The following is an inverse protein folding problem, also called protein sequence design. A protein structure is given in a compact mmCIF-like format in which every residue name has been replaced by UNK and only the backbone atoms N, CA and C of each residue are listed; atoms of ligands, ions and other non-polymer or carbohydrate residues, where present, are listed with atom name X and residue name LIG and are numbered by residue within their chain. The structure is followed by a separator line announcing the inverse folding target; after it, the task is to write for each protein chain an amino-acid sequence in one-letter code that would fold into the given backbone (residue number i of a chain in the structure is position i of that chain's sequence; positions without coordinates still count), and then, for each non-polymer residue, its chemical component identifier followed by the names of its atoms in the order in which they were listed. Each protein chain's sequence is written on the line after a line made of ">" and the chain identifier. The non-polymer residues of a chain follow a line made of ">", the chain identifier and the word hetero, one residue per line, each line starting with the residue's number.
data_IF_975340308325
#
_entry.id   IF_975340308325
#
_cell.length_a   1.000
_cell.length_b   1.000
_cell.length_c   1.000
_cell.angle_alpha   90.00
_cell.angle_beta   90.00
_cell.angle_gamma   90.00
#
_symmetry.space_group_name_H-M   'P 1'
#
loop_
_entity.id
_entity.type
_entity.pdbx_description
1 polymer ?
#
# COMPACT_ATOMS: atom_id res chain seq x y z
N UNK A 1 13.37 -12.36 -0.13
CA UNK A 1 12.35 -11.25 0.08
C UNK A 1 13.05 -10.18 -1.77
N UNK A 2 12.01 -10.04 -2.52
CA UNK A 2 12.18 -9.92 -3.58
C UNK A 2 11.65 -8.00 -3.94
N UNK A 3 12.11 -7.73 -4.51
CA UNK A 3 11.67 -5.94 -5.05
C UNK A 3 11.51 -6.41 -6.38
N UNK A 4 10.48 -5.26 -6.91
CA UNK A 4 9.54 -5.64 -8.46
C UNK A 4 9.52 -3.83 -8.66
N UNK A 5 9.40 -3.45 -9.77
CA UNK A 5 8.92 -2.35 -10.04
C UNK A 5 7.50 -2.99 -10.35
N UNK A 6 6.50 -1.63 -9.98
CA UNK A 6 4.85 -2.01 -10.14
C UNK A 6 3.97 -0.53 -10.38
N UNK A 7 3.60 -0.83 -10.74
CA UNK A 7 2.24 0.48 -11.22
C UNK A 7 1.09 0.62 -10.58
N UNK A 8 0.44 1.67 -9.87
CA UNK A 8 -0.47 1.69 -9.22
C UNK A 8 -1.80 1.23 -10.44
N UNK A 9 -2.82 0.38 -10.07
CA UNK A 9 -3.71 0.72 -10.87
C UNK A 9 -5.36 0.66 -10.30
N UNK A 10 -5.27 0.40 -9.23
CA UNK A 10 -6.65 1.37 -8.30
C UNK A 10 -6.06 1.27 -6.50
N UNK A 11 -6.31 2.04 -5.72
CA UNK A 11 -6.97 2.25 -4.30
C UNK A 11 -7.96 1.15 -4.06
N UNK A 12 -7.71 0.56 -2.81
CA UNK A 12 -9.11 -0.45 -1.97
C UNK A 12 -9.39 0.45 -0.68
N UNK A 13 -8.14 0.16 -0.04
CA UNK A 13 -8.32 0.69 1.36
C UNK A 13 -7.01 1.37 1.16
N UNK A 14 -6.88 2.21 2.80
CA UNK A 14 -5.56 2.76 3.11
C UNK A 14 -4.71 1.72 2.74
N UNK A 15 -4.45 0.77 3.29
CA UNK A 15 -3.57 -0.72 3.10
C UNK A 15 -3.74 -1.83 2.21
N UNK A 16 -4.54 -1.32 1.40
CA UNK A 16 -4.90 -2.44 0.16
C UNK A 16 -4.80 -2.04 -1.23
N UNK A 17 -4.23 -2.31 -2.19
CA UNK A 17 -4.46 -1.48 -3.56
C UNK A 17 -4.13 -2.73 -4.42
N UNK A 18 -4.57 -2.45 -5.89
CA UNK A 18 -3.98 -3.10 -7.29
C UNK A 18 -3.54 -2.79 -7.90
N UNK A 19 -2.48 -3.68 -8.48
CA UNK A 19 -1.40 -2.91 -8.90
C UNK A 19 -0.98 -3.94 -10.30
N UNK A 20 -0.50 -3.31 -11.23
CA UNK A 20 0.49 -4.18 -11.90
C UNK A 20 1.69 -4.30 -12.22
N UNK A 21 2.35 -5.24 -11.58
CA UNK A 21 3.97 -6.07 -11.27
C UNK A 21 4.67 -6.74 -12.38
N UNK A 22 5.77 -5.46 -12.94
CA UNK A 22 6.90 -6.13 -13.92
C UNK A 22 7.77 -7.12 -13.28
N UNK A 23 7.72 -8.36 -13.97
CA UNK A 23 8.20 -9.53 -13.74
C UNK A 23 9.96 -9.62 -14.29
N UNK A 24 9.54 -8.32 -15.55
CA UNK A 24 10.53 -8.61 -16.32
C UNK A 24 10.45 -9.14 -17.67
N UNK A 25 11.51 -9.27 -18.63
CA UNK A 25 10.75 -9.95 -19.60
C UNK A 25 9.68 -9.79 -20.29
N UNK A 26 8.96 -8.41 -19.79
CA UNK A 26 7.85 -8.14 -20.70
C UNK A 26 6.56 -8.78 -20.23
N UNK A 27 7.04 -9.60 -19.04
CA UNK A 27 5.92 -10.07 -17.86
C UNK A 27 5.11 -8.75 -17.14
N UNK A 28 4.03 -8.93 -17.29
CA UNK A 28 3.31 -8.34 -15.83
C UNK A 28 2.18 -8.94 -15.88
N UNK A 29 2.21 -8.71 -13.92
CA UNK A 29 1.16 -9.57 -13.76
C UNK A 29 -0.12 -8.70 -12.60
N UNK A 30 -0.91 -8.56 -13.17
CA UNK A 30 -1.87 -7.94 -11.66
C UNK A 30 -2.19 -8.65 -10.65
N UNK A 31 -1.71 -7.97 -9.10
CA UNK A 31 -2.23 -8.79 -8.26
C UNK A 31 -2.92 -7.45 -6.98
N UNK A 32 -3.45 -8.07 -6.23
CA UNK A 32 -3.80 -6.95 -4.99
C UNK A 32 -2.75 -7.34 -4.00
N UNK A 33 -2.73 -6.18 -3.64
CA UNK A 33 -1.25 -5.67 -2.68
C UNK A 33 -2.04 -5.52 -1.22
N UNK A 34 -1.35 -6.28 -0.10
CA UNK A 34 -1.90 -5.86 1.14
C UNK A 34 -0.67 -5.40 1.71
N UNK A 35 -0.21 -4.26 2.25
CA UNK A 35 0.57 -3.35 3.12
C UNK A 35 1.12 -4.28 4.26
N UNK A 36 2.49 -4.78 3.84
CA UNK A 36 2.67 -5.17 5.38
C UNK A 36 2.72 -4.36 6.64
N UNK A 37 2.65 -5.47 7.72
CA UNK A 37 3.37 -5.36 9.29
C UNK A 37 1.94 -3.66 10.04
N UNK A 38 0.95 -3.74 8.89
CA UNK A 38 0.27 -2.59 9.13
C UNK A 38 -1.13 -2.37 8.68
N UNK A 39 -2.18 -2.01 9.95
CA UNK A 39 -3.49 -1.94 9.43
C UNK A 39 -3.87 -0.28 9.46
N UNK A 40 -4.94 -0.01 8.35
CA UNK A 40 -5.36 1.60 8.53
C UNK A 40 -7.19 0.71 8.88
N UNK A 41 -7.87 1.71 9.18
CA UNK A 41 -9.35 2.00 9.45
C UNK A 41 -10.04 1.45 8.08
N UNK A 42 -11.01 0.56 8.29
CA UNK A 42 -11.81 0.33 7.09
C UNK A 42 -12.69 1.71 6.68
N UNK A 43 -12.70 1.59 5.19
CA UNK A 43 -13.19 2.49 4.57
C UNK A 43 -14.59 2.18 3.73
N UNK A 44 -14.83 0.90 4.18
CA UNK A 44 -16.30 0.58 3.77
C UNK A 44 -17.32 -0.11 5.05
N UNK A 45 -16.69 0.61 5.51
CA UNK A 45 -17.96 -0.15 7.20
C UNK A 45 -19.13 0.97 7.27
N UNK A 46 -20.12 0.43 8.33
CA UNK A 46 -20.97 1.30 8.80
C UNK A 46 -21.19 2.29 9.62
N UNK A 47 -20.06 1.96 10.66
CA UNK A 47 -19.30 2.83 11.28
C UNK A 47 -18.74 4.50 10.77
N UNK A 48 -19.61 5.04 11.04
CA UNK A 48 -19.43 6.39 10.48
C UNK A 48 -18.07 7.18 11.03
N UNK A 49 -17.23 6.62 11.90
CA UNK A 49 -15.85 7.39 12.39
C UNK A 49 -14.97 6.66 12.18
N UNK A 50 -14.99 4.89 12.35
CA UNK A 50 -13.72 4.73 11.82
C UNK A 50 -13.95 4.56 9.91
N UNK A 51 -15.27 4.79 8.91
CA UNK A 51 -15.36 5.30 7.82
C UNK A 51 -14.45 6.58 7.48
N UNK A 52 -14.85 7.56 8.40
CA UNK A 52 -14.18 8.57 7.80
C UNK A 52 -12.57 8.78 7.94
N UNK A 53 -11.75 7.71 9.09
CA UNK A 53 -10.77 7.62 9.13
C UNK A 53 -10.00 6.75 8.32
N UNK A 54 -11.14 5.68 7.67
CA UNK A 54 -10.63 5.06 6.41
C UNK A 54 -10.34 5.58 5.57
N UNK A 55 -11.72 6.46 4.81
CA UNK A 55 -11.08 7.20 3.95
C UNK A 55 -10.36 7.93 4.09
N UNK A 56 -10.21 8.97 5.02
CA UNK A 56 -8.15 9.78 5.01
C UNK A 56 -7.58 9.00 4.59
N UNK A 57 -7.35 7.45 5.48
CA UNK A 57 -5.90 7.03 5.02
C UNK A 57 -6.55 6.20 3.25
N UNK A 58 -7.07 6.29 3.42
CA UNK A 58 -7.35 5.97 1.50
C UNK A 58 -6.61 7.17 0.43
N UNK A 59 -7.29 8.01 1.55
CA UNK A 59 -6.50 9.63 0.60
C UNK A 59 -5.29 9.85 0.73
N UNK A 60 -4.61 9.46 1.99
CA UNK A 60 -3.26 9.93 2.38
C UNK A 60 -2.60 8.45 1.35
N UNK A 61 -3.13 7.63 0.95
CA UNK A 61 -2.04 6.49 0.56
C UNK A 61 -2.26 6.73 -1.03
N UNK A 62 -3.27 7.75 -1.75
CA UNK A 62 -3.74 7.91 -2.93
C UNK A 62 -2.52 8.97 -3.08
N UNK A 63 -2.54 10.29 -2.00
CA UNK A 63 -1.80 11.54 -2.28
C UNK A 63 -0.65 10.83 -2.55
N UNK A 64 0.45 9.98 -1.59
CA UNK A 64 2.01 9.25 -1.91
C UNK A 64 1.83 8.98 -3.17
N UNK A 65 1.48 8.13 -3.69
CA UNK A 65 1.27 7.24 -5.04
C UNK A 65 1.51 8.38 -5.84
N UNK A 66 0.32 9.23 -6.04
CA UNK A 66 -0.12 9.80 -7.16
C UNK A 66 0.67 11.61 -6.91
N UNK A 67 0.69 11.74 -6.33
CA UNK A 67 1.28 13.23 -5.92
C UNK A 67 2.77 13.55 -5.14
N UNK A 68 3.17 12.79 -4.17
CA UNK A 68 4.55 13.29 -3.67
C UNK A 68 5.37 12.09 -4.78
N UNK A 69 4.66 10.97 -5.07
CA UNK A 69 5.66 10.02 -6.09
C UNK A 69 6.09 10.71 -7.07
N UNK A 70 7.53 11.30 -7.57
CA UNK A 70 7.90 11.87 -8.73
C UNK A 70 8.25 11.08 -10.01
N UNK A 71 7.56 9.69 -9.57
CA UNK A 71 8.00 8.82 -10.91
C UNK A 71 6.75 8.21 -10.93
N UNK A 72 6.40 7.48 -11.85
CA UNK A 72 5.10 6.69 -12.62
C UNK A 72 4.68 5.16 -11.58
N UNK A 73 5.64 5.10 -10.88
CA UNK A 73 5.62 3.57 -10.84
C UNK A 73 6.27 3.51 -9.51
N UNK A 74 6.35 2.71 -8.22
CA UNK A 74 6.50 2.36 -6.95
C UNK A 74 7.52 1.03 -6.98
N UNK A 75 8.57 0.67 -5.57
CA UNK A 75 9.61 -0.34 -5.86
C UNK A 75 8.29 -1.03 -4.80
N UNK A 76 7.76 -2.20 -5.37
CA UNK A 76 7.57 -3.38 -4.52
C UNK A 76 8.61 -4.30 -4.16
N UNK A 77 8.52 -4.40 -2.14
CA UNK A 77 9.18 -5.67 -1.59
C UNK A 77 8.21 -6.46 -1.08
N UNK A 78 8.47 -7.24 -2.05
CA UNK A 78 7.74 -8.25 -1.38
C UNK A 78 7.95 -9.34 0.26
N UNK A 79 7.29 -9.48 0.73
CA UNK A 79 7.32 -10.19 1.93
C UNK A 79 6.92 -11.62 1.65
N UNK A 80 5.44 -11.74 1.16
CA UNK A 80 5.13 -12.91 1.33
C UNK A 80 3.84 -12.91 0.40
N UNK A 81 3.23 -14.22 -0.08
CA UNK A 81 1.46 -14.16 -0.39
C UNK A 81 0.87 -14.56 0.77
N UNK A 82 -0.25 -13.65 1.25
CA UNK A 82 -0.99 -13.42 2.25
C UNK A 82 -2.34 -14.35 1.72
N UNK A 83 -3.33 -14.36 2.49
CA UNK A 83 -4.80 -15.14 2.22
C UNK A 83 -4.90 -14.88 1.17
N UNK A 84 -5.83 -15.81 0.18
CA UNK A 84 -6.83 -15.00 -1.09
C UNK A 84 -5.17 -14.64 -2.32
N UNK A 85 -4.52 -15.41 -2.27
CA UNK A 85 -3.75 -14.85 -3.22
C UNK A 85 -3.43 -13.40 -3.35
N UNK A 86 -2.80 -12.45 -1.88
CA UNK A 86 -2.70 -11.18 -1.59
C UNK A 86 -1.16 -11.04 -1.77
N UNK A 87 -0.62 -10.21 -2.23
CA UNK A 87 0.76 -10.25 -2.10
C UNK A 87 1.21 -9.04 -0.78
N UNK A 88 1.60 -10.14 -0.10
CA UNK A 88 2.24 -8.75 1.16
C UNK A 88 3.28 -8.23 0.85
N UNK A 89 3.44 -6.92 1.03
CA UNK A 89 4.68 -6.43 0.92
C UNK A 89 4.97 -4.09 1.46
N UNK A 90 6.16 -4.02 1.44
CA UNK A 90 6.34 -2.94 1.51
C UNK A 90 6.48 -2.23 0.69
N UNK A 91 5.67 -0.57 0.18
CA UNK A 91 6.02 0.23 -0.77
C UNK A 91 7.35 0.87 -0.59
N UNK A 92 8.09 1.05 -1.56
CA UNK A 92 8.82 2.43 -1.42
C UNK A 92 8.51 3.35 -3.01
N UNK A 93 9.20 4.72 -2.39
CA UNK A 93 8.77 5.84 -3.31
C UNK A 93 9.92 6.80 -3.36
N UNK A 94 9.74 7.60 -4.27
CA UNK A 94 10.59 8.56 -4.08
C UNK A 94 10.33 9.70 -4.34
N UNK A 95 10.47 10.71 -3.45
CA UNK A 95 9.60 12.29 -3.85
C UNK A 95 10.64 13.10 -3.92
N UNK A 96 10.49 14.43 -3.72
CA UNK A 96 11.45 15.52 -3.66
C UNK A 96 12.48 15.78 -2.84
N UNK A 97 12.02 15.16 -1.66
CA UNK A 97 12.59 15.24 -0.26
C UNK A 97 13.41 13.81 -0.07
N UNK A 98 13.02 12.84 -1.10
CA UNK A 98 13.82 11.51 -0.81
C UNK A 98 13.45 10.15 -0.76
N UNK A 99 13.38 9.29 -0.40
CA UNK A 99 13.15 8.08 -0.83
C UNK A 99 12.51 7.82 0.69
N UNK A 100 11.42 6.87 0.71
CA UNK A 100 10.83 6.62 1.89
C UNK A 100 9.73 5.57 1.58
N UNK A 101 9.81 4.74 2.87
CA UNK A 101 8.69 3.51 2.98
C UNK A 101 7.04 4.13 3.43
N UNK A 102 6.52 3.74 2.61
CA UNK A 102 4.93 4.05 2.50
C UNK A 102 4.43 3.33 3.38
N UNK A 103 4.15 2.00 4.09
CA UNK A 103 4.03 1.59 5.01
C UNK A 103 4.42 2.54 6.75
N UNK A 104 5.88 2.75 6.38
CA UNK A 104 5.82 3.14 7.50
C UNK A 104 5.36 4.98 7.93
N UNK A 105 5.54 5.40 6.43
CA UNK A 105 4.80 6.52 6.57
C UNK A 105 3.50 6.77 7.00
N UNK A 106 2.47 6.10 6.82
CA UNK A 106 1.52 5.74 6.75
C UNK A 106 1.27 5.42 8.59
N UNK A 107 2.10 4.98 9.26
CA UNK A 107 1.54 4.92 11.13
C UNK A 107 2.12 5.90 11.51
N UNK A 108 3.68 6.54 10.66
CA UNK A 108 4.07 7.65 11.56
C UNK A 108 3.10 9.16 11.27
N UNK A 109 2.11 9.23 10.15
CA UNK A 109 0.85 10.23 9.80
C UNK A 109 -0.08 9.64 10.81
N UNK A 110 0.05 8.81 11.52
CA UNK A 110 -1.15 8.38 12.20
C UNK A 110 -2.37 7.77 11.52
N UNK A 111 -2.44 7.26 9.99
CA UNK A 111 -3.25 7.03 9.66
C UNK A 111 -3.36 5.47 9.57
N UNK A 112 -2.32 4.98 10.24
CA UNK A 112 -2.49 3.07 10.15
C UNK A 112 -1.91 2.77 11.63
N UNK A 113 -1.89 1.78 11.92
CA UNK A 113 -1.25 0.78 13.49
C UNK A 113 -0.38 0.02 12.78
N UNK A 114 0.42 -0.55 13.62
CA UNK A 114 1.51 -1.58 13.33
C UNK A 114 0.66 -2.55 13.88
N UNK A 115 0.83 -3.68 12.84
CA UNK A 115 0.25 -4.84 12.55
C UNK A 115 1.10 -6.09 12.23
N UNK A 116 1.22 -7.39 13.49
CA UNK A 116 2.13 -8.50 13.33
C UNK A 116 1.50 -9.66 12.92
N UNK A 117 0.18 -9.71 12.78
CA UNK A 117 -0.64 -11.11 12.65
C UNK A 117 -2.05 -11.67 13.57
N UNK A 118 -1.79 -10.87 14.62
CA UNK A 118 -2.55 -10.97 15.63
C UNK A 118 -4.14 -10.42 15.08
N UNK A 119 -4.72 -11.11 16.20
CA UNK A 119 -6.36 -10.72 15.79
C UNK A 119 -6.35 -9.34 15.94
N UNK A 120 -7.57 -8.35 15.12
CA UNK A 120 -7.75 -7.07 15.21
C UNK A 120 -8.46 -6.85 16.28
#
# INVERSE_FOLDING_TARGET
>A
MYTYKAKLDRIVDGDTLDAKIDLGFDITVHKRIRLAGINTPESRTRDKEEKKRGLAAKDALTVMLEGDNVNNYFILESESVGKFGRVLGRLHIKTKEGEYCINDQLVKNGHAVEYHGGKR
#
